data_IF_366815556132
#
_entry.id   IF_366815556132
#
_cell.length_a   1.000
_cell.length_b   1.000
_cell.length_c   1.000
_cell.angle_alpha   90.00
_cell.angle_beta   90.00
_cell.angle_gamma   90.00
#
_symmetry.space_group_name_H-M   'P 1'
#
loop_
_entity.id
_entity.type
_entity.pdbx_description
1 polymer ?
#
# COMPACT_ATOMS: atom_id res chain seq x y z
N UNK A 1 17.45 14.63 -23.87
CA UNK A 1 18.20 13.04 -24.08
C UNK A 1 17.60 11.94 -23.07
N UNK A 2 16.60 11.46 -24.22
CA UNK A 2 16.44 9.93 -23.41
C UNK A 2 17.38 9.39 -22.39
N UNK A 3 17.70 8.88 -21.55
CA UNK A 3 18.26 8.47 -20.41
C UNK A 3 17.81 6.62 -20.05
N UNK A 4 18.18 5.87 -20.54
CA UNK A 4 18.24 4.60 -19.83
C UNK A 4 17.56 4.79 -18.27
N UNK A 5 17.14 3.77 -17.72
CA UNK A 5 16.62 3.34 -16.57
C UNK A 5 18.24 3.02 -15.90
N UNK A 6 18.55 3.79 -15.38
CA UNK A 6 19.99 3.22 -14.10
C UNK A 6 20.06 2.22 -13.22
N UNK A 7 21.32 2.05 -13.13
CA UNK A 7 21.05 0.85 -11.92
C UNK A 7 20.77 1.35 -10.45
N UNK A 8 20.70 2.35 -10.12
CA UNK A 8 20.12 3.22 -8.78
C UNK A 8 18.60 2.99 -8.92
N UNK A 9 18.21 3.46 -10.23
CA UNK A 9 16.96 3.35 -10.32
C UNK A 9 16.06 1.31 -9.96
N UNK A 10 16.87 0.73 -10.77
CA UNK A 10 16.63 -0.59 -10.84
C UNK A 10 16.89 -1.11 -9.22
N UNK A 11 17.73 -0.90 -9.13
CA UNK A 11 17.69 -1.15 -7.46
C UNK A 11 16.84 -0.87 -6.58
N UNK A 12 16.32 0.36 -6.35
CA UNK A 12 15.40 0.71 -5.38
C UNK A 12 14.45 0.05 -6.06
N UNK A 13 13.80 -0.05 -7.30
CA UNK A 13 12.88 -0.63 -7.85
C UNK A 13 12.55 -2.41 -7.45
N UNK A 14 13.83 -2.86 -7.05
CA UNK A 14 13.80 -4.62 -6.85
C UNK A 14 13.86 -4.71 -5.43
N UNK A 15 14.34 -3.49 -4.76
CA UNK A 15 14.24 -3.90 -3.36
C UNK A 15 12.88 -2.83 -2.65
N UNK A 16 12.03 -2.44 -3.18
CA UNK A 16 10.65 -1.86 -2.41
C UNK A 16 9.93 -3.56 -3.67
N UNK A 17 10.20 -3.87 -4.81
CA UNK A 17 9.04 -5.16 -5.12
C UNK A 17 9.41 -6.28 -4.32
N UNK A 18 10.52 -6.95 -3.72
CA UNK A 18 10.99 -7.51 -3.13
C UNK A 18 10.42 -7.81 -1.41
N UNK A 19 10.26 -6.24 -1.00
CA UNK A 19 9.80 -5.91 0.29
C UNK A 19 8.34 -6.53 0.33
N UNK A 20 8.08 -5.75 -0.50
CA UNK A 20 6.24 -5.55 -1.12
C UNK A 20 5.57 -7.32 -1.14
N UNK A 21 6.15 -7.69 -1.97
CA UNK A 21 6.56 -9.45 -2.30
C UNK A 21 6.24 -10.55 -0.78
N UNK A 22 7.23 -9.81 -0.26
CA UNK A 22 7.96 -10.71 1.26
C UNK A 22 6.62 -9.79 2.30
N UNK A 23 6.50 -9.06 2.56
CA UNK A 23 5.10 -7.98 3.38
C UNK A 23 3.74 -8.80 2.75
N UNK A 24 3.57 -9.08 1.23
CA UNK A 24 2.02 -9.48 1.02
C UNK A 24 1.70 -10.91 1.88
N UNK A 25 2.88 -12.09 1.87
CA UNK A 25 3.14 -13.15 2.44
C UNK A 25 2.93 -13.13 3.46
N UNK A 26 3.60 -12.41 4.18
CA UNK A 26 3.48 -12.07 5.90
C UNK A 26 2.20 -11.57 6.58
N UNK A 27 1.96 -10.48 5.52
CA UNK A 27 0.38 -9.83 6.38
C UNK A 27 -0.62 -10.85 5.53
N UNK A 28 -0.80 -11.85 4.76
CA UNK A 28 -1.77 -12.57 4.71
C UNK A 28 -1.64 -13.82 5.79
N UNK A 29 0.00 -14.26 5.84
CA UNK A 29 -0.05 -15.12 7.14
C UNK A 29 -0.88 -14.75 8.53
N UNK A 30 -0.50 -13.48 8.47
CA UNK A 30 -0.75 -12.52 10.05
C UNK A 30 -2.29 -12.32 10.12
N UNK A 31 -2.79 -12.02 9.02
CA UNK A 31 -4.53 -12.32 8.88
C UNK A 31 -5.10 -13.76 9.51
N UNK A 32 -4.46 -14.50 8.75
CA UNK A 32 -4.88 -16.13 9.29
C UNK A 32 -4.99 -16.35 10.61
N UNK A 33 -3.65 -15.76 11.49
CA UNK A 33 -3.38 -16.18 12.56
C UNK A 33 -4.62 -15.30 13.47
N UNK A 34 -4.91 -14.46 13.50
CA UNK A 34 -5.69 -13.04 13.91
C UNK A 34 -7.01 -13.80 13.59
N UNK A 35 -7.92 -14.34 12.57
CA UNK A 35 -8.68 -14.79 12.59
C UNK A 35 -9.25 -16.13 13.15
N UNK A 36 -8.26 -17.15 13.24
CA UNK A 36 -7.93 -17.92 13.82
C UNK A 36 -7.98 -17.98 15.65
N UNK A 37 -7.37 -16.92 15.96
CA UNK A 37 -7.52 -16.62 17.57
C UNK A 37 -8.47 -15.91 17.75
N UNK A 38 -9.07 -15.43 17.07
CA UNK A 38 -10.66 -14.12 17.29
C UNK A 38 -11.69 -15.63 17.52
N UNK A 39 -11.71 -16.63 16.67
CA UNK A 39 -12.80 -17.77 16.86
C UNK A 39 -12.16 -18.74 18.27
N UNK A 40 -10.98 -18.65 18.46
CA UNK A 40 -10.48 -19.62 19.97
C UNK A 40 -11.15 -18.71 20.49
N UNK A 41 -10.82 -17.26 20.88
CA UNK A 41 -11.35 -16.26 21.71
C UNK A 41 -12.64 -16.12 22.34
N UNK A 42 -13.44 -16.58 20.97
CA UNK A 42 -15.31 -16.76 20.94
C UNK A 42 -15.50 -18.13 21.59
N UNK A 43 -15.00 -19.00 21.13
CA UNK A 43 -14.93 -20.44 21.69
C UNK A 43 -14.64 -20.55 23.41
N UNK A 44 -13.68 -19.74 23.81
CA UNK A 44 -13.18 -19.99 25.18
C UNK A 44 -13.89 -19.13 26.35
N UNK A 45 -14.83 -17.78 25.64
CA UNK A 45 -15.75 -16.81 26.46
C UNK A 45 -16.64 -17.80 26.48
N UNK A 46 -17.37 -18.22 26.00
CA UNK A 46 -18.50 -19.38 25.86
C UNK A 46 -18.11 -20.31 27.09
N UNK A 47 -17.33 -21.19 26.61
CA UNK A 47 -16.72 -21.93 27.92
C UNK A 47 -16.30 -21.46 29.02
N UNK A 48 -16.33 -20.21 29.55
CA UNK A 48 -15.62 -19.78 30.70
C UNK A 48 -16.90 -18.66 31.44
N UNK A 49 -18.23 -18.58 30.82
CA UNK A 49 -19.72 -18.15 31.03
C UNK A 49 -19.87 -19.19 32.54
N UNK A 50 -19.92 -18.34 33.60
CA UNK A 50 -20.24 -18.56 34.60
C UNK A 50 -19.49 -19.67 35.68
N UNK A 51 -18.12 -19.70 35.61
CA UNK A 51 -17.13 -20.66 35.93
C UNK A 51 -16.36 -19.03 36.75
N UNK A 52 -15.48 -19.88 37.62
CA UNK A 52 -14.69 -19.28 38.72
C UNK A 52 -13.54 -18.72 38.48
N UNK A 53 -12.56 -19.55 37.43
CA UNK A 53 -11.61 -20.13 37.02
C UNK A 53 -11.17 -19.86 35.54
N UNK A 54 -11.00 -18.24 34.90
CA UNK A 54 -10.65 -18.20 33.24
C UNK A 54 -8.85 -18.12 32.83
N UNK A 55 -8.46 -18.45 33.47
CA UNK A 55 -7.01 -18.54 32.61
C UNK A 55 -7.42 -19.04 31.14
N UNK A 56 -7.77 -20.04 31.25
CA UNK A 56 -7.97 -20.36 29.62
C UNK A 56 -8.54 -19.25 28.57
N UNK A 57 -9.19 -18.47 29.36
CA UNK A 57 -9.95 -17.37 28.27
C UNK A 57 -9.04 -16.32 28.36
N UNK A 58 -8.58 -15.64 29.36
CA UNK A 58 -7.32 -14.80 29.65
C UNK A 58 -6.08 -15.32 28.40
N UNK A 59 -5.76 -16.44 28.44
CA UNK A 59 -4.44 -16.76 27.48
C UNK A 59 -4.97 -16.31 26.24
N UNK A 60 -6.04 -16.94 25.73
CA UNK A 60 -6.97 -16.66 24.85
C UNK A 60 -6.66 -15.59 23.69
N UNK A 61 -7.37 -14.57 24.56
CA UNK A 61 -7.51 -13.27 24.99
C UNK A 61 -6.65 -12.60 24.77
N UNK A 62 -5.28 -12.80 25.33
CA UNK A 62 -3.77 -12.62 24.67
C UNK A 62 -2.81 -12.49 24.00
N UNK A 63 -3.18 -13.72 23.39
CA UNK A 63 -2.82 -14.66 22.21
C UNK A 63 -3.63 -13.62 21.23
N UNK A 64 -5.13 -13.39 20.87
CA UNK A 64 -5.91 -12.74 19.98
C UNK A 64 -5.43 -11.09 19.64
N UNK A 65 -5.09 -10.05 20.43
CA UNK A 65 -4.24 -9.15 21.01
C UNK A 65 -2.90 -9.07 20.55
N UNK A 66 -2.24 -10.01 20.90
CA UNK A 66 -0.92 -10.45 20.23
C UNK A 66 -1.17 -10.25 18.53
N UNK A 67 -1.78 -11.04 18.08
CA UNK A 67 -2.01 -11.44 17.03
C UNK A 67 -2.44 -9.97 15.96
N UNK A 68 -3.73 -9.20 16.70
CA UNK A 68 -3.79 -7.82 16.32
C UNK A 68 -2.73 -7.40 15.64
N UNK A 69 -1.78 -6.83 16.92
CA UNK A 69 -0.83 -6.13 16.83
C UNK A 69 0.26 -6.48 16.01
N UNK A 70 0.63 -7.61 15.76
CA UNK A 70 1.26 -8.32 14.66
C UNK A 70 1.00 -8.18 13.16
N UNK A 71 -0.62 -8.30 12.91
CA UNK A 71 -1.21 -7.75 11.70
C UNK A 71 -1.05 -6.59 11.47
N UNK A 72 -1.66 -5.66 12.25
CA UNK A 72 -1.35 -4.18 12.24
C UNK A 72 -0.16 -4.27 11.94
N UNK A 73 1.11 -4.53 12.66
CA UNK A 73 2.59 -4.25 12.49
C UNK A 73 2.73 -4.10 11.12
N UNK A 74 2.52 -5.63 10.65
CA UNK A 74 2.79 -6.07 8.96
C UNK A 74 2.29 -5.65 8.06
N UNK A 75 0.83 -4.72 7.87
CA UNK A 75 -0.27 -4.26 7.39
C UNK A 75 0.69 -2.69 7.01
N UNK A 76 0.87 -2.55 8.22
CA UNK A 76 1.63 -1.07 7.84
C UNK A 76 3.06 -0.55 7.22
N UNK A 77 3.59 -1.65 7.30
CA UNK A 77 4.87 -1.71 6.81
C UNK A 77 4.61 -2.35 5.31
N UNK A 78 3.29 -2.90 5.19
CA UNK A 78 3.34 -3.15 3.55
C UNK A 78 2.20 -1.99 3.08
N UNK A 79 1.80 -1.11 3.28
CA UNK A 79 1.20 0.10 3.03
C UNK A 79 2.45 1.01 2.54
N UNK A 80 3.44 0.92 3.43
CA UNK A 80 4.60 1.92 3.20
C UNK A 80 5.35 1.31 2.42
N UNK A 81 5.55 0.60 2.11
CA UNK A 81 6.56 -0.15 1.05
C UNK A 81 5.62 0.06 -0.87
N UNK A 82 4.51 -0.51 -0.47
CA UNK A 82 3.47 -0.88 -1.58
C UNK A 82 3.44 0.89 -2.23
N UNK A 83 3.31 1.52 -0.98
CA UNK A 83 2.94 3.16 -1.30
C UNK A 83 4.79 3.95 -2.06
N UNK A 84 5.24 3.26 -1.61
CA UNK A 84 6.67 4.08 -1.91
C UNK A 84 6.87 3.31 -3.94
N UNK A 85 6.81 1.97 -3.66
CA UNK A 85 6.72 1.17 -5.13
C UNK A 85 5.67 1.77 -5.95
N UNK A 86 4.63 2.30 -5.48
CA UNK A 86 3.61 2.73 -6.35
C UNK A 86 3.93 4.30 -7.22
N UNK A 87 5.05 5.42 -6.09
CA UNK A 87 5.64 6.58 -6.61
C UNK A 87 6.51 5.85 -7.36
N UNK A 88 8.01 5.31 -6.79
CA UNK A 88 8.69 5.08 -7.59
C UNK A 88 8.91 5.01 -8.92
N UNK A 89 7.90 3.58 -9.17
CA UNK A 89 7.31 3.06 -10.44
C UNK A 89 6.77 4.43 -11.25
N UNK A 90 5.45 4.54 -10.96
CA UNK A 90 4.61 6.35 -11.53
C UNK A 90 6.28 6.73 -12.11
N UNK A 91 6.77 7.29 -11.23
CA UNK A 91 8.01 8.40 -11.25
C UNK A 91 8.62 7.82 -12.46
N UNK A 92 9.23 6.91 -12.63
CA UNK A 92 9.95 6.17 -13.66
C UNK A 92 9.62 5.71 -14.85
N UNK A 93 8.28 5.09 -14.75
CA UNK A 93 7.17 4.85 -15.98
C UNK A 93 7.01 6.58 -16.81
N UNK A 94 7.25 7.59 -16.17
CA UNK A 94 6.76 9.09 -16.79
C UNK A 94 7.90 9.71 -17.44
N UNK A 95 9.14 9.35 -16.51
CA UNK A 95 10.27 10.17 -17.37
C UNK A 95 10.60 9.38 -18.37
N UNK A 96 10.58 8.06 -18.29
CA UNK A 96 10.40 6.96 -19.83
C UNK A 96 9.73 7.24 -20.66
N UNK A 97 8.43 7.62 -20.90
CA UNK A 97 7.73 8.03 -21.67
C UNK A 97 7.58 8.98 -22.15
N UNK A 98 7.80 10.42 -21.34
CA UNK A 98 8.42 12.13 -21.51
C UNK A 98 9.72 11.87 -21.97
N UNK A 99 10.38 11.27 -21.79
CA UNK A 99 12.34 11.07 -22.36
C UNK A 99 13.06 12.00 -21.35
N UNK A 100 12.35 12.19 -20.46
CA UNK A 100 13.15 12.60 -19.48
C UNK A 100 14.90 12.46 -18.75
N UNK A 101 15.38 13.39 -18.00
CA UNK A 101 16.61 12.53 -17.09
C UNK A 101 16.18 11.67 -16.01
N UNK A 102 17.47 10.44 -15.96
CA UNK A 102 17.17 9.58 -15.36
C UNK A 102 17.21 10.45 -13.14
N UNK A 103 16.74 9.34 -12.41
CA UNK A 103 16.76 10.18 -11.20
C UNK A 103 17.32 10.24 -10.30
N UNK A 104 18.24 11.21 -9.71
CA UNK A 104 19.03 11.11 -9.15
C UNK A 104 19.04 11.11 -7.40
N UNK A 105 19.79 10.22 -6.65
CA UNK A 105 20.10 9.57 -5.38
C UNK A 105 18.98 10.39 -4.85
N UNK A 106 18.98 11.19 -4.17
CA UNK A 106 18.16 12.19 -3.40
C UNK A 106 16.99 12.18 -4.02
N UNK A 107 16.41 12.29 -5.30
CA UNK A 107 14.80 11.82 -5.75
C UNK A 107 14.40 10.36 -5.20
N UNK A 108 15.51 9.67 -6.04
CA UNK A 108 15.14 8.14 -5.30
C UNK A 108 14.87 7.80 -4.16
N UNK A 109 15.94 8.46 -3.06
CA UNK A 109 15.76 8.32 -1.66
C UNK A 109 15.12 8.68 -1.41
N UNK A 110 13.93 10.14 -1.41
CA UNK A 110 12.52 10.40 -1.59
C UNK A 110 11.52 9.63 -1.55
N UNK A 111 12.03 9.02 -2.69
CA UNK A 111 10.69 8.41 -3.39
C UNK A 111 10.42 6.91 -2.49
N UNK A 112 11.41 6.56 -2.02
CA UNK A 112 11.45 5.30 -0.98
C UNK A 112 11.02 5.19 -0.08
N UNK A 113 10.68 6.62 0.50
CA UNK A 113 10.19 6.61 2.64
C UNK A 113 8.46 6.68 1.93
N UNK A 114 7.70 6.25 2.55
CA UNK A 114 6.39 6.43 2.55
C UNK A 114 5.78 7.61 2.26
N UNK A 115 5.18 7.27 1.27
CA UNK A 115 4.14 8.06 0.32
C UNK A 115 3.24 9.14 1.58
N UNK A 116 3.26 10.59 1.73
CA UNK A 116 2.29 11.13 2.10
C UNK A 116 0.70 10.36 1.70
N UNK A 117 -0.38 10.72 1.89
CA UNK A 117 -1.85 10.50 1.04
C UNK A 117 -1.92 11.25 -0.36
N UNK A 118 -1.63 12.90 0.01
CA UNK A 118 -1.65 13.64 -0.96
C UNK A 118 -1.00 13.25 -2.50
N UNK A 119 0.66 12.99 -1.98
CA UNK A 119 1.56 12.28 -2.67
C UNK A 119 1.29 11.03 -3.52
N UNK A 120 0.53 9.83 -2.65
CA UNK A 120 0.05 8.74 -3.36
C UNK A 120 -1.51 9.00 -4.06
N UNK A 121 -2.18 10.27 -3.79
CA UNK A 121 -3.58 10.53 -4.60
C UNK A 121 -3.12 11.16 -5.89
N UNK A 122 -2.01 12.21 -5.47
CA UNK A 122 -1.51 12.64 -6.73
C UNK A 122 -0.89 11.50 -7.82
N UNK A 123 -0.38 10.69 -7.48
CA UNK A 123 0.47 9.27 -8.28
C UNK A 123 -1.09 8.80 -8.89
N UNK A 124 -1.79 8.50 -7.89
CA UNK A 124 -2.74 7.73 -8.87
C UNK A 124 -3.61 8.50 -9.71
N UNK A 125 -3.60 9.71 -9.47
CA UNK A 125 -4.65 10.67 -10.59
C UNK A 125 -3.64 10.66 -11.73
N UNK A 126 -2.52 9.98 -12.15
CA UNK A 126 -1.97 10.18 -13.28
C UNK A 126 -3.12 8.94 -14.49
N UNK A 127 -3.46 9.35 -15.62
CA UNK A 127 -3.94 8.15 -16.48
C UNK A 127 -3.29 7.41 -16.88
N UNK A 128 -3.87 5.88 -17.08
CA UNK A 128 -3.01 4.98 -17.83
C UNK A 128 -2.72 5.42 -18.61
N UNK A 129 -3.37 5.98 -19.43
CA UNK A 129 -3.50 6.32 -21.18
C UNK A 129 -1.61 7.16 -21.81
N UNK A 130 -1.29 7.84 -20.04
CA UNK A 130 -0.25 8.80 -20.24
C UNK A 130 1.12 7.86 -19.87
N UNK A 131 0.72 6.98 -19.01
CA UNK A 131 2.10 5.99 -18.81
C UNK A 131 2.46 4.48 -19.19
N UNK A 132 1.15 4.67 -20.32
CA UNK A 132 1.02 2.68 -20.89
C UNK A 132 1.13 3.46 -22.36
N UNK A 133 1.79 4.75 -22.81
CA UNK A 133 1.28 4.83 -24.33
C UNK A 133 1.58 3.66 -25.43
N UNK A 134 2.15 2.05 -25.60
CA UNK A 134 2.98 1.58 -26.31
C UNK A 134 1.84 0.34 -25.51
N UNK A 135 0.63 0.04 -24.84
CA UNK A 135 0.05 -0.95 -24.94
C UNK A 135 -0.73 -0.78 -25.56
N UNK A 136 -1.59 -2.11 -25.65
CA UNK A 136 -2.59 -2.68 -26.23
C UNK A 136 -3.84 -1.92 -25.79
N UNK A 137 -4.97 -1.49 -26.46
CA UNK A 137 -5.65 -0.70 -25.75
C UNK A 137 -6.47 -1.43 -24.65
N UNK A 138 -7.28 -2.82 -24.73
CA UNK A 138 -7.73 -3.44 -23.58
C UNK A 138 -6.99 -3.54 -22.37
N UNK A 139 -5.54 -3.76 -22.64
CA UNK A 139 -4.50 -3.30 -21.49
C UNK A 139 -4.58 -2.09 -20.94
N UNK A 140 -4.82 -1.23 -21.82
CA UNK A 140 -4.75 0.10 -20.87
C UNK A 140 -6.06 0.66 -20.31
N UNK A 141 -7.34 -0.09 -21.02
CA UNK A 141 -8.36 0.21 -20.10
C UNK A 141 -8.74 -0.85 -18.94
N UNK A 142 -8.12 -1.56 -18.86
CA UNK A 142 -7.95 -2.66 -17.81
C UNK A 142 -7.29 -1.63 -16.54
N UNK A 143 -6.13 -1.31 -17.04
CA UNK A 143 -5.33 -0.94 -15.89
C UNK A 143 -5.74 0.61 -15.62
N UNK A 144 -6.46 1.41 -16.26
CA UNK A 144 -7.15 2.34 -16.11
C UNK A 144 -8.65 1.99 -14.94
N UNK A 145 -9.31 1.05 -15.19
CA UNK A 145 -9.97 0.59 -14.12
C UNK A 145 -9.35 0.71 -12.80
N UNK A 146 -8.78 -0.56 -13.09
CA UNK A 146 -7.80 -0.96 -11.39
C UNK A 146 -7.17 0.33 -10.83
N UNK A 147 -6.55 1.38 -11.80
CA UNK A 147 -6.14 2.96 -10.93
C UNK A 147 -6.84 3.19 -10.42
N UNK A 148 -8.10 3.49 -11.40
CA UNK A 148 -9.64 4.26 -10.89
C UNK A 148 -10.27 3.47 -9.56
N UNK A 149 -10.40 2.29 -9.87
CA UNK A 149 -10.85 1.47 -8.56
C UNK A 149 -9.59 1.83 -6.74
N UNK A 150 -8.56 1.90 -7.33
CA UNK A 150 -7.49 1.93 -6.25
C UNK A 150 -7.24 3.80 -5.78
N UNK A 151 -7.48 4.70 -6.59
CA UNK A 151 -7.62 6.21 -6.70
C UNK A 151 -8.90 6.15 -5.12
N UNK A 152 -10.15 5.71 -5.97
CA UNK A 152 -10.90 5.78 -5.07
C UNK A 152 -11.05 5.09 -3.49
N UNK A 153 -10.41 3.69 -3.42
CA UNK A 153 -9.88 3.37 -2.17
C UNK A 153 -8.96 4.16 -1.78
N UNK A 154 -8.41 4.60 -2.25
CA UNK A 154 -6.85 6.10 -1.31
C UNK A 154 -7.87 7.32 -0.68
N UNK A 155 -9.10 7.80 -1.88
CA UNK A 155 -9.93 8.79 -1.05
C UNK A 155 -10.58 8.43 0.33
N UNK A 156 -11.38 6.94 0.10
CA UNK A 156 -11.69 6.26 1.18
C UNK A 156 -11.12 6.48 2.45
N UNK A 157 -9.62 6.36 2.60
CA UNK A 157 -8.69 6.41 2.93
C UNK A 157 -8.65 8.15 3.72
N UNK A 158 -8.40 8.91 2.59
CA UNK A 158 -8.56 10.17 3.08
C UNK A 158 -10.32 10.46 3.96
N UNK A 159 -11.30 10.40 3.02
CA UNK A 159 -12.19 10.60 4.46
C UNK A 159 -12.36 10.08 5.43
N UNK A 160 -11.55 8.80 5.43
CA UNK A 160 -11.37 8.16 7.40
C UNK A 160 -10.53 8.90 8.41
N UNK A 161 -9.28 9.29 7.69
CA UNK A 161 -8.58 9.99 8.23
C UNK A 161 -8.81 11.55 8.77
N UNK A 162 -9.57 12.31 7.63
CA UNK A 162 -10.32 13.23 7.74
C UNK A 162 -11.38 13.36 9.18
N UNK A 163 -11.72 12.92 9.69
CA UNK A 163 -12.86 12.34 10.38
C UNK A 163 -12.22 11.51 11.93
N UNK A 164 -10.98 11.59 12.12
CA UNK A 164 -10.15 10.74 13.14
C UNK A 164 -10.31 11.42 14.54
N UNK A 165 -10.26 12.80 14.42
CA UNK A 165 -10.52 13.74 15.51
C UNK A 165 -11.49 14.67 15.63
N UNK A 166 -12.09 14.47 14.77
CA UNK A 166 -13.58 15.68 15.04
C UNK A 166 -14.81 14.91 15.56
N UNK A 167 -15.20 15.62 16.56
CA UNK A 167 -16.20 15.48 16.93
C UNK A 167 -17.19 16.31 16.33
N UNK A 168 -17.28 17.08 15.42
CA UNK A 168 -17.49 18.51 15.28
C UNK A 168 -17.36 18.71 13.95
N UNK A 169 -16.11 18.72 13.17
CA UNK A 169 -15.94 19.37 11.99
C UNK A 169 -14.77 18.11 11.50
N UNK A 170 -14.86 17.51 9.70
CA UNK A 170 -14.04 16.76 9.06
C UNK A 170 -12.38 18.06 9.17
N UNK A 171 -11.00 17.39 9.49
CA UNK A 171 -9.88 18.25 8.63
C UNK A 171 -10.06 18.48 7.16
N UNK A 172 -9.68 19.75 6.58
CA UNK A 172 -9.01 20.66 5.69
C UNK A 172 -8.15 19.41 4.91
N UNK A 173 -8.93 19.22 3.39
CA UNK A 173 -8.16 18.30 2.65
C UNK A 173 -6.36 18.54 2.64
N UNK A 174 -6.14 19.79 2.58
CA UNK A 174 -4.39 20.41 2.49
C UNK A 174 -3.93 19.51 4.14
N UNK A 175 -4.79 19.60 4.79
CA UNK A 175 -3.99 19.08 6.23
C UNK A 175 -4.24 17.50 5.87
N UNK A 176 -4.70 16.38 5.59
CA UNK A 176 -4.83 14.67 5.45
C UNK A 176 -4.07 14.93 4.62
N UNK A 177 -3.84 15.71 3.32
CA UNK A 177 -3.12 15.24 2.66
C UNK A 177 -1.48 15.51 2.69
N UNK A 178 -0.88 16.05 3.25
CA UNK A 178 0.05 15.78 4.67
C UNK A 178 0.59 14.55 4.93
N UNK A 179 -0.67 14.13 5.97
CA UNK A 179 -0.53 12.89 6.60
C UNK A 179 0.26 11.56 5.98
N UNK A 180 0.98 10.99 6.32
CA UNK A 180 1.29 9.41 6.21
C UNK A 180 0.20 8.74 6.75
N UNK A 181 0.08 7.18 6.24
CA UNK A 181 -1.09 6.72 6.81
C UNK A 181 -0.35 6.20 8.43
N UNK A 182 1.19 5.63 8.22
CA UNK A 182 1.81 4.90 9.49
C UNK A 182 1.53 5.69 10.78
N UNK A 183 1.40 7.19 10.92
CA UNK A 183 1.05 8.32 11.17
C UNK A 183 -0.13 8.69 11.82
N UNK A 184 -0.97 8.56 11.28
CA UNK A 184 -2.68 8.93 11.41
C UNK A 184 -3.52 7.49 11.60
N UNK A 185 -2.87 6.20 11.61
CA UNK A 185 -3.77 5.31 12.01
C UNK A 185 -3.95 5.03 13.54
N UNK A 186 -4.78 5.19 14.32
CA UNK A 186 -4.87 4.87 15.88
C UNK A 186 -4.53 3.23 16.11
N UNK A 187 -3.88 2.86 17.23
CA UNK A 187 -3.63 1.87 17.72
C UNK A 187 -5.01 0.88 18.11
N UNK A 188 -5.87 1.70 18.62
CA UNK A 188 -7.31 1.48 19.14
C UNK A 188 -8.46 1.62 18.32
N UNK A 189 -8.13 1.49 17.03
CA UNK A 189 -9.37 1.56 15.62
C UNK A 189 -8.75 0.49 14.61
N UNK A 190 -9.68 0.10 14.04
CA UNK A 190 -9.60 -0.50 12.64
C UNK A 190 -8.60 0.17 11.30
N UNK A 191 -7.65 0.00 11.36
CA UNK A 191 -6.06 0.61 10.32
C UNK A 191 -7.01 1.29 9.57
N UNK A 192 -6.74 2.02 9.09
CA UNK A 192 -7.30 2.62 7.75
C UNK A 192 -7.30 2.12 6.55
N UNK A 193 -5.67 1.17 6.23
CA UNK A 193 -5.48 0.42 5.38
C UNK A 193 -6.63 -0.71 4.78
N UNK A 194 -7.49 -1.08 5.99
CA UNK A 194 -7.96 -2.31 5.76
C UNK A 194 -9.01 -2.55 4.60
N UNK A 195 -9.09 -3.66 3.89
CA UNK A 195 -9.94 -3.23 2.47
C UNK A 195 -9.20 -2.83 1.14
N UNK A 196 -8.32 -2.19 1.12
CA UNK A 196 -7.72 -1.20 0.45
C UNK A 196 -6.40 -1.58 0.23
N UNK A 197 -5.47 -2.51 1.12
CA UNK A 197 -3.51 -2.74 1.13
C UNK A 197 -3.89 -3.88 0.35
N UNK A 198 -4.57 -4.73 -0.11
CA UNK A 198 -4.70 -5.82 -1.70
C UNK A 198 -4.08 -5.15 -2.82
N UNK A 199 -5.15 -4.02 -2.55
CA UNK A 199 -5.19 -3.77 -4.17
C UNK A 199 -4.06 -2.69 -4.43
N UNK A 200 -3.65 -1.95 -3.47
CA UNK A 200 -2.19 -1.36 -3.19
C UNK A 200 -1.28 -2.24 -3.65
N UNK A 201 -1.14 -3.19 -2.91
CA UNK A 201 -0.01 -3.95 -3.36
C UNK A 201 -0.26 -5.03 -4.96
N UNK A 202 -1.32 -5.39 -5.17
CA UNK A 202 -1.18 -5.91 -6.46
C UNK A 202 -1.27 -5.00 -7.51
N UNK A 203 -1.54 -3.23 -7.53
CA UNK A 203 -1.05 -2.44 -8.28
C UNK A 203 0.46 -2.14 -8.26
N UNK A 204 1.17 -2.21 -7.07
CA UNK A 204 2.79 -2.15 -6.95
C UNK A 204 3.61 -3.20 -7.58
N UNK A 205 2.70 -4.32 -7.77
CA UNK A 205 3.38 -5.86 -8.45
C UNK A 205 3.88 -5.64 -9.82
N UNK A 206 2.65 -4.96 -10.60
CA UNK A 206 2.64 -4.66 -11.79
C UNK A 206 3.33 -3.85 -12.54
N UNK A 207 3.65 -2.63 -11.62
CA UNK A 207 4.76 -1.78 -11.98
C UNK A 207 5.94 -2.16 -12.87
N UNK A 208 6.84 -2.80 -12.24
CA UNK A 208 8.05 -3.47 -12.65
C UNK A 208 7.77 -4.26 -14.24
N UNK A 209 6.83 -4.59 -14.36
CA UNK A 209 5.79 -5.42 -15.66
C UNK A 209 5.79 -4.20 -16.62
N UNK A 210 5.12 -3.03 -16.20
CA UNK A 210 4.86 -2.32 -17.26
C UNK A 210 6.32 -1.37 -17.66
N UNK A 211 7.22 -1.51 -16.80
CA UNK A 211 8.52 -0.82 -16.82
C UNK A 211 9.88 -1.54 -17.91
N UNK A 212 9.30 -2.53 -18.06
CA UNK A 212 10.05 -4.08 -18.54
C UNK A 212 9.40 -3.63 -19.82
N UNK A 213 8.07 -3.44 -20.06
CA UNK A 213 7.43 -3.63 -21.67
C UNK A 213 7.39 -2.37 -22.26
N UNK A 214 7.53 -1.47 -21.57
CA UNK A 214 7.95 0.07 -22.08
C UNK A 214 9.51 -0.36 -22.68
N UNK A 215 10.64 -1.01 -21.85
CA UNK A 215 11.92 -0.56 -22.41
C UNK A 215 11.93 -1.39 -23.50
N UNK A 216 11.08 -2.66 -23.47
CA UNK A 216 11.20 -3.64 -24.68
C UNK A 216 10.87 -2.99 -26.49
N UNK A 217 9.63 -1.93 -26.06
CA UNK A 217 9.14 -1.61 -27.20
C UNK A 217 10.44 -0.23 -27.98
N UNK A 218 11.03 0.07 -26.49
CA UNK A 218 11.55 1.51 -27.00
C UNK A 218 12.58 1.39 -27.24
N UNK A 219 13.12 -0.10 -26.63
CA UNK A 219 15.30 -0.48 -27.58
C UNK A 219 15.00 -1.54 -28.34
N UNK A 220 13.99 -1.85 -28.66
CA UNK A 220 13.65 -2.71 -29.68
C UNK A 220 14.73 -4.27 -29.30
N UNK A 221 14.59 -4.59 -27.74
CA UNK A 221 15.23 -6.01 -27.24
C UNK A 221 14.27 -6.34 -25.94
#
# INVERSE_FOLDING_TARGET
MRGPVTQLEVEALRSLYTASLHLRQEYAAAVNRTLTHYRLGDIAEDNARGKAFTHHHDVLRQMASAADRYERDVGMLAWSHAGAAVRLGTRVLERLVHGQAPLGVDEVAALCDEPTLGELRTTLSTPADTLLPHRDPWIKEHQEKSRKQLLQAVEGVFSDAAQLDSRDKPLPDDVVAGFRLTQVSPPDMDPLYEGRLEQLLSYAEGLPHEISVHLKHTTGR
#
